data_IF_070883183142
#
_entry.id   IF_070883183142
#
_cell.length_a   1.000
_cell.length_b   1.000
_cell.length_c   1.000
_cell.angle_alpha   90.00
_cell.angle_beta   90.00
_cell.angle_gamma   90.00
#
_symmetry.space_group_name_H-M   'P 1'
#
loop_
_entity.id
_entity.type
_entity.pdbx_description
1 polymer ?
#
# COMPACT_ATOMS: atom_id res chain seq x y z
N UNK A 1 -34.25 -27.21 3.07
CA UNK A 1 -33.23 -29.12 2.52
C UNK A 1 -33.35 -29.95 3.24
N UNK A 2 -32.54 -29.58 4.84
CA UNK A 2 -32.23 -31.14 5.37
C UNK A 2 -33.10 -31.77 6.00
N UNK A 3 -34.11 -31.45 6.43
CA UNK A 3 -34.90 -32.79 6.72
C UNK A 3 -35.59 -33.61 4.78
N UNK A 4 -35.31 -32.92 4.31
CA UNK A 4 -35.25 -33.39 2.81
C UNK A 4 -34.06 -34.76 2.59
N UNK A 5 -33.23 -33.96 2.85
CA UNK A 5 -31.90 -34.75 2.76
C UNK A 5 -31.21 -36.14 4.14
N UNK A 6 -31.82 -35.43 5.17
CA UNK A 6 -32.44 -36.53 6.35
C UNK A 6 -33.33 -38.07 5.66
N UNK A 7 -34.40 -37.78 5.15
CA UNK A 7 -34.97 -38.74 4.47
C UNK A 7 -34.27 -39.60 3.75
N UNK A 8 -33.52 -38.92 2.75
CA UNK A 8 -32.73 -39.60 1.79
C UNK A 8 -32.15 -40.74 2.63
N UNK A 9 -30.85 -40.12 3.36
CA UNK A 9 -29.74 -40.79 4.27
C UNK A 9 -30.52 -41.98 4.86
N UNK A 10 -31.89 -41.81 5.31
CA UNK A 10 -32.74 -42.93 5.77
C UNK A 10 -32.95 -43.83 4.89
N UNK A 11 -33.34 -43.53 4.22
CA UNK A 11 -34.24 -44.88 2.95
C UNK A 11 -32.64 -45.31 2.42
N UNK A 12 -31.48 -44.83 2.55
CA UNK A 12 -30.45 -45.48 1.70
C UNK A 12 -29.69 -46.31 3.01
N UNK A 13 -30.50 -46.54 4.11
CA UNK A 13 -29.75 -47.32 5.24
C UNK A 13 -28.88 -46.27 6.16
N UNK A 14 -28.18 -45.20 5.76
CA UNK A 14 -27.39 -44.76 6.36
C UNK A 14 -27.85 -43.73 7.32
N UNK A 15 -26.38 -43.14 7.94
CA UNK A 15 -26.89 -42.63 9.59
C UNK A 15 -26.46 -41.02 8.87
N UNK A 16 -27.31 -39.83 8.87
CA UNK A 16 -27.67 -38.60 8.72
C UNK A 16 -25.77 -37.82 9.18
N UNK A 17 -25.13 -37.38 8.57
CA UNK A 17 -24.28 -36.35 9.49
C UNK A 17 -24.77 -35.52 10.60
N UNK A 18 -23.91 -34.55 11.41
CA UNK A 18 -24.71 -33.29 11.96
C UNK A 18 -24.45 -32.16 10.86
N UNK A 19 -25.64 -31.32 11.47
CA UNK A 19 -25.83 -30.14 10.41
C UNK A 19 -25.40 -29.13 11.56
N UNK A 20 -24.67 -28.27 11.08
CA UNK A 20 -24.64 -26.94 11.63
C UNK A 20 -25.08 -25.32 10.26
N UNK A 21 -26.03 -25.21 10.49
CA UNK A 21 -26.41 -23.61 9.72
C UNK A 21 -26.05 -22.44 10.23
N UNK A 22 -24.72 -21.98 9.26
CA UNK A 22 -24.47 -20.45 9.70
C UNK A 22 -25.11 -19.73 9.21
N UNK A 23 -25.22 -18.73 9.54
CA UNK A 23 -26.31 -17.39 9.13
C UNK A 23 -26.02 -16.77 8.42
N UNK A 24 -26.62 -16.04 7.67
CA UNK A 24 -26.55 -15.44 6.60
C UNK A 24 -25.64 -14.49 6.77
N UNK A 25 -24.68 -13.59 5.47
CA UNK A 25 -23.79 -12.37 5.64
C UNK A 25 -24.81 -11.75 4.89
N UNK A 26 -24.95 -10.29 5.60
CA UNK A 26 -25.58 -9.62 5.23
C UNK A 26 -25.33 -8.17 4.58
N UNK A 27 -25.74 -7.35 3.31
CA UNK A 27 -25.13 -6.19 2.94
C UNK A 27 -25.23 -5.34 3.99
N UNK A 28 -24.60 -4.26 4.09
CA UNK A 28 -24.89 -2.87 5.36
C UNK A 28 -26.23 -2.58 5.59
N UNK A 29 -27.12 -2.39 4.34
CA UNK A 29 -28.97 -2.22 4.04
C UNK A 29 -29.44 -3.22 4.69
N UNK A 30 -29.04 -4.49 5.08
CA UNK A 30 -29.57 -5.58 5.31
C UNK A 30 -30.18 -6.58 4.37
N UNK A 31 -29.85 -6.21 3.49
CA UNK A 31 -30.38 -7.32 2.38
C UNK A 31 -29.53 -8.41 2.14
N UNK A 32 -29.67 -9.60 1.37
CA UNK A 32 -28.88 -10.62 1.46
C UNK A 32 -27.81 -10.18 0.68
N UNK A 33 -26.59 -10.90 1.44
CA UNK A 33 -25.63 -10.39 -0.04
C UNK A 33 -25.20 -11.69 -1.40
N UNK A 34 -25.32 -11.05 -2.15
CA UNK A 34 -25.29 -11.76 -3.67
C UNK A 34 -23.89 -11.84 -4.20
N UNK A 35 -23.99 -12.84 -5.32
CA UNK A 35 -22.44 -12.65 -6.37
C UNK A 35 -22.12 -11.22 -6.89
N UNK A 36 -23.24 -10.00 -6.93
CA UNK A 36 -23.09 -9.14 -7.24
C UNK A 36 -22.80 -7.66 -6.72
N UNK A 37 -22.38 -8.53 -5.25
CA UNK A 37 -22.40 -7.37 -4.08
C UNK A 37 -20.44 -7.25 -4.12
N UNK A 38 -20.58 -6.02 -3.58
CA UNK A 38 -18.68 -5.71 -3.40
C UNK A 38 -17.98 -6.71 -2.43
N UNK A 39 -17.33 -7.21 -2.74
CA UNK A 39 -16.74 -7.82 -1.75
C UNK A 39 -17.19 -9.42 -1.66
N UNK A 40 -17.85 -9.98 -2.39
CA UNK A 40 -19.32 -10.74 -2.47
C UNK A 40 -17.76 -12.07 -2.66
N UNK A 41 -16.67 -11.98 -3.97
CA UNK A 41 -16.28 -12.64 -4.62
C UNK A 41 -14.48 -12.54 -3.66
N UNK A 42 -14.38 -14.23 -3.97
CA UNK A 42 -12.59 -13.99 -3.26
C UNK A 42 -11.50 -13.20 -4.30
N UNK A 43 -12.12 -13.57 -5.55
CA UNK A 43 -10.98 -12.92 -6.40
C UNK A 43 -10.99 -11.43 -6.15
N UNK A 44 -12.11 -10.87 -5.71
CA UNK A 44 -11.58 -9.22 -5.54
C UNK A 44 -10.26 -9.20 -4.70
N UNK A 45 -10.57 -9.63 -3.30
CA UNK A 45 -9.63 -9.15 -2.58
C UNK A 45 -7.96 -10.07 -3.13
N UNK A 46 -7.92 -10.51 -4.18
CA UNK A 46 -6.94 -11.06 -4.77
C UNK A 46 -6.01 -9.92 -5.93
N UNK A 47 -7.32 -9.68 -5.88
CA UNK A 47 -7.27 -8.68 -7.29
C UNK A 47 -6.52 -7.14 -7.02
N UNK A 48 -7.22 -6.62 -5.85
CA UNK A 48 -7.43 -5.36 -5.06
C UNK A 48 -5.74 -5.60 -4.06
N UNK A 49 -5.41 -6.87 -3.50
CA UNK A 49 -4.00 -7.10 -3.19
C UNK A 49 -4.03 -6.72 -1.74
N UNK A 50 -5.00 -7.67 -1.30
CA UNK A 50 -5.69 -7.95 0.40
C UNK A 50 -4.64 -8.98 1.13
N UNK A 51 -3.98 -8.68 1.87
CA UNK A 51 -3.46 -9.16 2.71
C UNK A 51 -4.23 -11.04 2.67
N UNK A 52 -3.52 -12.26 2.45
CA UNK A 52 -4.81 -13.51 2.62
C UNK A 52 -4.81 -13.45 4.15
N UNK A 53 -4.10 -13.32 5.19
CA UNK A 53 -3.87 -13.44 6.61
C UNK A 53 -5.35 -12.58 7.11
N UNK A 54 -5.78 -11.24 6.55
CA UNK A 54 -6.01 -10.38 7.04
C UNK A 54 -7.83 -10.84 6.60
N UNK A 55 -8.08 -11.47 5.23
CA UNK A 55 -9.07 -11.62 4.92
C UNK A 55 -9.56 -12.74 5.55
N UNK A 56 -8.84 -13.93 5.94
CA UNK A 56 -8.93 -15.13 6.51
C UNK A 56 -9.86 -14.63 8.11
N UNK A 57 -8.96 -13.84 8.78
CA UNK A 57 -9.36 -13.67 10.19
C UNK A 57 -10.59 -12.17 10.07
N UNK A 58 -10.80 -11.45 9.05
CA UNK A 58 -12.00 -10.84 8.86
C UNK A 58 -13.17 -11.73 8.40
N UNK A 59 -13.23 -12.62 7.78
CA UNK A 59 -13.97 -13.73 7.22
C UNK A 59 -14.64 -14.68 8.40
N UNK A 60 -13.16 -15.36 9.83
CA UNK A 60 -13.83 -15.70 10.78
C UNK A 60 -14.48 -14.88 11.83
N UNK A 61 -14.48 -13.49 11.77
CA UNK A 61 -15.31 -12.04 12.37
C UNK A 61 -16.59 -11.72 11.66
N UNK A 62 -17.18 -13.09 10.53
CA UNK A 62 -18.81 -12.98 10.79
C UNK A 62 -19.15 -13.59 11.05
N UNK A 63 -19.34 -13.83 12.20
CA UNK A 63 -20.48 -14.76 12.75
C UNK A 63 -19.30 -14.86 13.83
N UNK A 64 -18.31 -15.51 13.99
CA UNK A 64 -17.61 -15.74 15.31
C UNK A 64 -16.33 -14.43 15.89
N UNK A 65 -16.65 -14.43 17.01
CA UNK A 65 -15.38 -13.77 17.72
C UNK A 65 -14.78 -14.11 18.89
N UNK A 66 -13.61 -14.21 18.97
CA UNK A 66 -13.16 -14.37 20.83
C UNK A 66 -13.69 -13.26 21.72
N UNK A 67 -13.99 -13.79 23.04
CA UNK A 67 -14.46 -13.54 24.07
C UNK A 67 -13.82 -11.85 24.51
N UNK A 68 -12.71 -11.74 24.02
CA UNK A 68 -11.82 -10.66 24.66
C UNK A 68 -11.48 -9.31 23.61
N UNK A 69 -12.69 -9.05 22.82
CA UNK A 69 -12.53 -8.08 22.03
C UNK A 69 -11.67 -7.81 21.10
N UNK A 70 -10.72 -9.05 20.53
CA UNK A 70 -9.62 -8.75 19.73
C UNK A 70 -10.23 -9.26 18.59
N UNK A 71 -9.90 -8.33 17.64
CA UNK A 71 -10.21 -8.18 16.73
C UNK A 71 -9.50 -8.83 15.15
N UNK A 72 -7.52 -8.39 15.99
CA UNK A 72 -6.73 -9.18 14.68
C UNK A 72 -6.28 -10.66 15.62
N UNK A 73 -6.21 -11.67 14.82
CA UNK A 73 -6.36 -13.04 14.97
C UNK A 73 -5.87 -14.31 14.61
N UNK A 74 -4.43 -14.42 15.06
CA UNK A 74 -3.64 -15.57 13.99
C UNK A 74 -4.86 -16.61 13.85
N UNK A 75 -4.60 -17.47 12.66
CA UNK A 75 -5.28 -18.28 12.13
C UNK A 75 -5.49 -19.37 12.70
N UNK A 76 -4.22 -20.04 13.25
CA UNK A 76 -3.37 -21.08 13.81
C UNK A 76 -4.34 -20.54 15.67
N UNK A 77 -4.25 -19.53 15.94
CA UNK A 77 -4.90 -19.32 17.26
C UNK A 77 -6.52 -19.89 17.24
N UNK A 78 -6.94 -19.01 15.89
CA UNK A 78 -8.60 -19.28 15.80
C UNK A 78 -9.06 -20.81 15.46
N UNK A 79 -8.33 -21.71 15.25
CA UNK A 79 -8.30 -23.40 15.01
C UNK A 79 -8.46 -23.95 16.79
N UNK A 80 -7.45 -23.13 17.11
CA UNK A 80 -7.32 -23.72 18.87
C UNK A 80 -8.41 -22.98 19.42
N UNK A 81 -9.47 -21.77 19.56
CA UNK A 81 -9.69 -21.33 20.28
C UNK A 81 -11.75 -21.85 19.52
N UNK A 82 -11.59 -21.96 18.19
CA UNK A 82 -12.96 -22.20 17.81
C UNK A 82 -13.96 -23.12 18.52
N UNK A 83 -15.11 -23.11 18.68
CA UNK A 83 -15.81 -23.83 19.34
C UNK A 83 -17.47 -23.25 18.73
N UNK A 84 -18.23 -24.00 17.93
CA UNK A 84 -19.52 -24.11 17.55
C UNK A 84 -20.53 -23.43 17.63
N UNK A 85 -20.42 -23.38 19.04
CA UNK A 85 -21.87 -23.12 19.81
C UNK A 85 -21.28 -21.54 20.58
N UNK A 86 -19.98 -20.93 20.07
CA UNK A 86 -19.52 -19.75 20.22
C UNK A 86 -20.08 -19.04 18.39
N UNK A 87 -20.72 -19.76 17.56
CA UNK A 87 -20.85 -19.16 16.37
C UNK A 87 -22.10 -18.24 16.65
N UNK A 88 -22.10 -17.01 16.93
CA UNK A 88 -23.45 -15.97 16.77
C UNK A 88 -24.41 -16.20 16.16
N UNK A 89 -26.10 -16.43 16.45
CA UNK A 89 -27.28 -17.09 15.80
C UNK A 89 -27.53 -16.21 15.10
N UNK A 90 -27.06 -14.93 14.93
CA UNK A 90 -27.79 -13.34 14.02
C UNK A 90 -27.02 -13.26 12.84
N UNK A 91 -27.32 -13.04 12.06
CA UNK A 91 -26.83 -12.70 10.29
C UNK A 91 -25.46 -11.44 10.82
N UNK A 92 -24.62 -11.65 9.89
CA UNK A 92 -23.36 -10.74 10.02
C UNK A 92 -23.51 -9.78 9.14
N UNK A 93 -23.61 -8.68 9.41
CA UNK A 93 -23.26 -7.62 8.36
C UNK A 93 -21.85 -7.06 7.67
N UNK A 94 -21.68 -7.40 6.66
CA UNK A 94 -20.55 -7.35 6.04
C UNK A 94 -20.48 -6.06 5.80
N UNK A 95 -19.08 -5.65 5.82
CA UNK A 95 -18.17 -4.24 6.10
C UNK A 95 -16.96 -3.99 5.95
N UNK A 96 -16.51 -3.94 4.18
CA UNK A 96 -15.50 -3.99 3.60
C UNK A 96 -14.77 -3.32 4.23
N UNK A 97 -14.76 -1.69 5.13
CA UNK A 97 -14.21 -0.61 5.64
C UNK A 97 -13.21 -1.31 6.95
N UNK A 98 -14.13 -2.22 7.54
CA UNK A 98 -13.51 -2.81 8.24
C UNK A 98 -12.05 -4.02 8.23
N UNK A 99 -12.28 -4.71 7.12
CA UNK A 99 -11.35 -5.87 6.02
C UNK A 99 -10.47 -4.63 5.88
N UNK A 100 -10.37 -3.43 4.93
CA UNK A 100 -9.60 -2.79 4.76
C UNK A 100 -8.82 -2.23 5.97
N UNK A 101 -9.22 -1.94 7.12
CA UNK A 101 -8.85 -1.39 7.91
C UNK A 101 -8.07 -2.33 9.08
N UNK A 102 -8.37 -3.69 9.14
CA UNK A 102 -7.46 -4.53 9.27
C UNK A 102 -6.57 -5.17 8.32
N UNK A 103 -6.36 -5.26 6.98
CA UNK A 103 -5.27 -5.46 6.30
C UNK A 103 -4.37 -4.86 6.59
N UNK A 104 -4.76 -3.08 6.77
CA UNK A 104 -3.35 -2.28 7.03
C UNK A 104 -2.64 -2.97 8.11
N UNK A 105 -3.56 -3.28 9.45
CA UNK A 105 -2.77 -3.67 10.74
C UNK A 105 -2.37 -4.84 10.37
N UNK A 106 -2.53 -6.05 9.56
CA UNK A 106 -1.68 -7.03 9.01
C UNK A 106 -0.32 -6.65 7.67
N UNK A 107 -0.62 -5.63 7.15
CA UNK A 107 0.33 -5.25 6.43
C UNK A 107 1.55 -4.75 6.99
N UNK A 108 1.21 -3.96 8.07
CA UNK A 108 1.74 -2.74 9.02
C UNK A 108 2.94 -4.04 9.40
N UNK A 109 2.16 -4.68 10.33
CA UNK A 109 3.10 -5.57 11.38
C UNK A 109 3.70 -7.31 10.40
N UNK A 110 3.37 -7.54 8.96
CA UNK A 110 4.27 -8.35 8.60
C UNK A 110 5.77 -8.54 8.26
N UNK A 111 5.79 -9.38 7.78
CA UNK A 111 8.07 -9.23 7.67
C UNK A 111 7.84 -8.91 5.92
N UNK A 112 8.86 -7.99 5.93
CA UNK A 112 9.52 -7.76 4.57
C UNK A 112 9.80 -8.69 3.81
N UNK A 113 10.04 -9.54 4.19
CA UNK A 113 9.77 -10.93 3.33
C UNK A 113 8.59 -11.21 2.51
N UNK A 114 7.47 -11.69 3.57
CA UNK A 114 6.47 -11.28 3.29
C UNK A 114 5.63 -10.52 2.43
N UNK A 115 5.84 -9.07 2.97
CA UNK A 115 5.52 -8.09 1.63
C UNK A 115 6.34 -8.25 0.54
N UNK A 116 7.27 -8.50 0.35
CA UNK A 116 7.90 -8.23 -0.94
C UNK A 116 7.36 -10.15 -1.83
N UNK A 117 6.82 -10.78 -1.65
CA UNK A 117 6.56 -11.25 -1.64
C UNK A 117 4.88 -11.39 -2.08
N UNK A 118 4.14 -11.02 -1.61
CA UNK A 118 3.05 -10.33 -1.92
C UNK A 118 2.84 -9.22 -3.20
N UNK A 119 4.12 -8.23 -2.99
CA UNK A 119 4.02 -7.00 -3.40
C UNK A 119 4.78 -7.62 -5.19
N UNK A 120 5.46 -8.62 -5.28
CA UNK A 120 6.04 -9.19 -6.30
C UNK A 120 5.31 -9.00 -7.89
N UNK A 121 3.75 -10.01 -7.75
CA UNK A 121 2.74 -10.09 -8.38
C UNK A 121 2.55 -8.69 -8.96
N UNK A 122 2.04 -7.76 -8.83
CA UNK A 122 1.76 -6.57 -8.91
C UNK A 122 3.33 -5.69 -9.83
N UNK A 123 4.10 -5.92 -9.05
CA UNK A 123 5.31 -5.32 -9.67
C UNK A 123 5.08 -5.91 -11.08
N UNK A 124 5.11 -7.16 -11.61
CA UNK A 124 5.45 -8.00 -12.88
C UNK A 124 4.46 -7.71 -13.70
N UNK A 125 3.07 -7.40 -12.97
CA UNK A 125 2.14 -7.13 -13.83
C UNK A 125 1.89 -5.40 -14.39
N UNK A 126 2.61 -4.74 -13.05
CA UNK A 126 2.98 -3.51 -13.50
C UNK A 126 4.17 -3.41 -14.96
N UNK A 127 4.81 -4.41 -14.97
CA UNK A 127 6.36 -4.38 -15.81
C UNK A 127 6.98 -3.67 -15.45
N UNK A 128 7.48 -3.29 -13.65
CA UNK A 128 8.79 -2.88 -13.11
C UNK A 128 9.39 -4.06 -13.62
N UNK A 129 11.24 -3.42 -13.69
CA UNK A 129 11.93 -4.42 -13.36
C UNK A 129 12.67 -4.60 -12.37
N UNK A 130 12.47 -5.77 -11.59
CA UNK A 130 12.60 -5.94 -10.43
C UNK A 130 13.78 -7.11 -10.26
N UNK A 131 14.53 -6.67 -11.43
CA UNK A 131 15.87 -8.11 -11.39
C UNK A 131 16.72 -7.64 -10.20
N UNK A 132 16.44 -6.46 -9.57
CA UNK A 132 17.86 -6.39 -8.63
C UNK A 132 17.28 -6.65 -7.48
N UNK A 133 16.96 -7.76 -6.58
CA UNK A 133 16.75 -8.16 -6.02
C UNK A 133 17.12 -7.06 -4.51
N UNK A 134 18.06 -7.13 -4.23
CA UNK A 134 18.66 -5.96 -3.19
C UNK A 134 18.52 -4.83 -2.77
N UNK A 135 18.36 -4.31 -4.39
CA UNK A 135 17.34 -3.01 -4.79
C UNK A 135 16.13 -2.59 -4.36
N UNK A 136 15.37 -3.84 -4.99
CA UNK A 136 13.90 -4.17 -4.65
C UNK A 136 13.68 -4.30 -2.99
N UNK A 137 14.36 -4.83 -2.49
CA UNK A 137 14.13 -5.03 -1.05
C UNK A 137 14.67 -3.74 -0.21
N UNK A 138 15.28 -3.12 -0.21
CA UNK A 138 15.54 -1.37 -0.02
C UNK A 138 14.46 -0.83 -0.32
N UNK A 139 14.05 -0.47 -1.57
CA UNK A 139 12.54 0.15 -1.80
C UNK A 139 11.56 0.07 -1.09
N UNK A 140 11.36 -1.37 -1.05
CA UNK A 140 10.14 -1.97 -0.76
C UNK A 140 9.90 -1.72 1.11
N UNK A 141 11.17 -1.27 1.56
CA UNK A 141 11.28 -1.45 3.19
C UNK A 141 10.49 0.28 3.58
N UNK A 142 11.23 0.88 2.71
CA UNK A 142 10.77 2.25 2.65
C UNK A 142 9.09 2.69 2.49
N UNK A 143 8.83 1.75 1.33
CA UNK A 143 7.58 1.83 1.21
C UNK A 143 6.31 1.11 1.68
N UNK A 144 7.15 0.04 2.20
CA UNK A 144 5.83 -0.63 3.18
C UNK A 144 4.82 -0.19 4.20
N UNK A 145 5.44 1.24 4.61
CA UNK A 145 4.57 1.61 6.30
C UNK A 145 3.35 2.65 5.12
N UNK A 146 3.37 2.54 3.57
CA UNK A 146 2.86 3.51 3.28
C UNK A 146 1.58 2.86 2.74
N UNK A 147 1.79 1.55 2.60
CA UNK A 147 1.02 0.43 1.67
C UNK A 147 0.04 -0.34 2.75
N UNK A 148 -1.16 -0.08 2.11
CA UNK A 148 -2.72 -0.70 2.00
C UNK A 148 -3.15 -1.80 1.83
N UNK A 149 -2.55 -1.88 0.60
CA UNK A 149 -3.20 -2.87 -0.36
C UNK A 149 -2.32 -2.49 -1.37
N UNK A 150 -1.98 -3.96 -1.93
CA UNK A 150 -0.39 -4.27 -2.62
C UNK A 150 -1.31 -3.76 -4.08
N UNK A 151 -2.00 -3.73 -4.53
CA UNK A 151 -2.26 -2.78 -6.18
C UNK A 151 -2.04 -1.72 -5.85
N UNK A 152 -1.54 -0.65 -5.04
CA UNK A 152 -0.87 0.44 -4.70
C UNK A 152 0.69 0.47 -5.14
N UNK A 153 0.96 -1.18 -4.93
CA UNK A 153 2.52 -0.53 -4.90
C UNK A 153 3.17 -0.18 -6.11
N UNK A 154 2.65 -0.55 -7.57
CA UNK A 154 3.64 0.03 -8.50
C UNK A 154 3.66 1.42 -8.37
N UNK A 155 2.75 2.28 -7.42
CA UNK A 155 2.29 3.82 -7.59
C UNK A 155 3.54 4.43 -6.51
N UNK A 156 3.68 3.81 -5.77
CA UNK A 156 4.50 4.45 -4.79
C UNK A 156 6.35 3.49 -4.86
N UNK A 157 6.17 2.72 -6.48
CA UNK A 157 7.36 2.78 -6.27
C UNK A 157 8.24 2.68 -7.80
N UNK A 158 7.04 3.15 -8.92
CA UNK A 158 7.67 2.66 -9.94
C UNK A 158 8.60 3.74 -10.49
N UNK A 159 8.77 5.03 -9.89
CA UNK A 159 9.87 5.96 -10.13
C UNK A 159 11.13 5.11 -9.49
N UNK A 160 11.36 4.39 -8.70
CA UNK A 160 12.90 4.03 -8.22
C UNK A 160 13.35 3.27 -9.34
N UNK A 161 12.52 2.47 -10.60
CA UNK A 161 13.17 1.49 -11.27
C UNK A 161 13.13 2.22 -13.21
N UNK A 162 12.72 3.30 -12.88
CA UNK A 162 12.84 4.16 -14.15
C UNK A 162 13.47 5.29 -14.22
N UNK A 163 14.13 5.81 -15.31
CA UNK A 163 14.45 7.35 -15.67
C UNK A 163 13.43 7.83 -16.83
N UNK A 164 12.35 7.44 -17.24
CA UNK A 164 11.04 7.86 -17.68
C UNK A 164 10.41 7.43 -16.41
N UNK A 165 10.31 8.44 -15.69
CA UNK A 165 9.48 8.92 -14.97
C UNK A 165 9.07 10.74 -14.73
N UNK A 166 7.53 10.46 -15.81
CA UNK A 166 7.21 11.69 -16.58
C UNK A 166 6.85 12.51 -15.68
N UNK A 167 6.95 13.89 -15.80
CA UNK A 167 6.85 15.30 -15.47
C UNK A 167 5.82 16.24 -16.21
N UNK A 168 5.66 15.87 -17.29
CA UNK A 168 4.31 16.47 -18.02
C UNK A 168 3.69 15.72 -18.28
N UNK A 169 2.38 16.41 -18.39
CA UNK A 169 0.67 15.47 -17.99
C UNK A 169 0.54 14.38 -19.48
N UNK A 170 0.05 13.36 -18.90
CA UNK A 170 -1.15 12.69 -19.86
C UNK A 170 -0.46 11.64 -20.32
N UNK A 171 -1.23 10.89 -20.41
CA UNK A 171 -1.31 9.31 -20.59
C UNK A 171 -0.12 8.48 -20.32
N UNK A 172 -0.41 7.67 -18.95
CA UNK A 172 -0.90 6.22 -18.91
C UNK A 172 -2.81 5.82 -18.33
N UNK A 173 -3.60 5.39 -18.89
CA UNK A 173 -4.64 4.86 -18.69
C UNK A 173 -4.75 4.03 -17.06
N UNK A 174 -3.59 4.33 -16.67
CA UNK A 174 -3.32 3.34 -15.17
C UNK A 174 -2.89 4.04 -14.18
N UNK A 175 -2.26 5.29 -14.42
CA UNK A 175 -1.84 6.28 -13.09
C UNK A 175 -2.20 7.43 -13.19
N UNK A 176 -3.07 8.04 -12.58
CA UNK A 176 -3.07 9.56 -12.78
C UNK A 176 -2.03 10.26 -12.15
N UNK A 177 -1.46 11.46 -13.25
CA UNK A 177 -0.59 12.33 -12.58
C UNK A 177 -0.87 13.24 -11.49
N UNK A 178 -0.39 14.09 -10.67
CA UNK A 178 -0.39 15.14 -9.88
C UNK A 178 0.04 16.68 -10.74
N UNK A 179 0.10 17.20 -11.91
CA UNK A 179 0.58 17.96 -12.61
C UNK A 179 -0.06 19.45 -11.89
N UNK A 180 -1.08 19.38 -11.20
CA UNK A 180 -1.22 20.36 -10.46
C UNK A 180 -0.43 20.81 -9.29
N UNK A 181 0.08 19.67 -8.78
CA UNK A 181 0.42 19.79 -7.90
C UNK A 181 2.30 20.18 -8.04
N UNK A 182 2.67 19.62 -9.00
CA UNK A 182 4.09 20.49 -9.98
C UNK A 182 3.53 21.79 -9.90
N UNK A 183 2.68 22.04 -10.94
CA UNK A 183 2.84 23.42 -10.95
C UNK A 183 1.99 24.05 -9.45
N UNK A 184 1.64 23.78 -8.72
CA UNK A 184 1.74 24.90 -7.21
C UNK A 184 2.92 24.84 -6.30
N UNK A 185 3.45 23.49 -6.79
CA UNK A 185 5.50 23.53 -5.54
C UNK A 185 6.10 24.67 -6.58
N UNK A 186 6.25 24.64 -7.51
CA UNK A 186 6.91 25.42 -8.56
C UNK A 186 6.64 26.65 -9.32
N UNK A 187 5.20 27.30 -8.95
CA UNK A 187 4.65 28.55 -9.10
C UNK A 187 5.26 29.52 -8.25
N UNK A 188 5.86 28.78 -7.19
CA UNK A 188 6.52 29.82 -5.95
C UNK A 188 8.05 30.27 -6.57
N UNK A 189 8.28 31.87 -6.93
CA UNK A 189 9.10 32.00 -7.76
C UNK A 189 10.78 32.02 -7.37
N UNK A 190 10.84 31.22 -6.10
CA UNK A 190 12.02 30.98 -5.36
C UNK A 190 12.18 29.24 -5.62
N UNK A 191 11.30 28.32 -6.07
CA UNK A 191 11.40 27.16 -5.85
C UNK A 191 12.29 26.51 -6.98
N UNK A 192 12.41 26.78 -8.52
CA UNK A 192 13.86 26.36 -8.66
C UNK A 192 15.29 27.17 -8.06
N UNK A 193 15.36 27.99 -7.83
CA UNK A 193 16.79 28.94 -7.21
C UNK A 193 16.89 27.97 -5.73
N UNK A 194 16.23 27.79 -5.09
CA UNK A 194 16.31 26.56 -3.93
C UNK A 194 16.33 25.46 -4.35
N UNK A 195 15.87 24.92 -5.31
CA UNK A 195 16.66 23.38 -6.10
C UNK A 195 17.74 23.25 -6.35
N UNK A 196 18.83 24.51 -7.42
CA UNK A 196 20.03 24.73 -7.62
C UNK A 196 20.55 24.67 -6.58
N UNK A 197 20.21 25.34 -5.38
CA UNK A 197 21.17 25.60 -4.09
C UNK A 197 20.96 23.73 -3.50
N UNK A 198 20.27 23.29 -3.32
CA UNK A 198 19.89 22.29 -3.04
C UNK A 198 20.78 21.18 -3.61
N UNK A 199 20.78 20.92 -4.84
CA UNK A 199 21.76 20.39 -6.07
C UNK A 199 22.89 20.41 -5.33
N UNK A 200 23.47 21.80 -4.99
CA UNK A 200 24.90 22.33 -4.73
C UNK A 200 25.61 21.99 -3.77
N UNK A 201 24.45 21.96 -2.58
CA UNK A 201 25.11 21.34 -1.64
C UNK A 201 25.13 19.52 -1.07
N UNK A 202 24.19 19.26 -2.10
CA UNK A 202 24.40 17.55 -2.12
C UNK A 202 25.01 17.19 -2.88
N UNK A 203 25.83 17.86 -3.68
CA UNK A 203 26.94 17.46 -4.19
C UNK A 203 27.73 17.46 -3.90
N UNK A 204 28.16 18.31 -2.57
CA UNK A 204 29.32 18.16 -1.44
C UNK A 204 29.12 17.01 -0.62
N UNK A 205 27.99 16.32 -0.08
CA UNK A 205 27.65 15.05 0.52
C UNK A 205 28.55 14.02 0.38
N UNK A 206 29.61 13.99 1.14
CA UNK A 206 30.52 12.55 1.27
C UNK A 206 29.74 11.70 1.85
N UNK A 207 28.75 11.51 2.57
CA UNK A 207 28.30 10.44 2.99
C UNK A 207 26.82 10.19 2.78
N UNK A 208 25.88 9.26 1.77
CA UNK A 208 25.10 9.72 1.08
C UNK A 208 23.82 8.52 2.07
N UNK A 209 23.94 9.09 3.01
CA UNK A 209 23.00 8.60 4.07
C UNK A 209 21.45 9.65 4.66
N UNK A 210 20.71 8.84 5.36
CA UNK A 210 19.39 9.56 5.70
C UNK A 210 19.92 10.49 6.52
N UNK A 211 20.60 10.18 7.81
CA UNK A 211 20.85 11.64 8.82
C UNK A 211 21.73 12.75 8.06
N UNK A 212 22.43 12.64 7.13
CA UNK A 212 23.22 13.52 6.04
C UNK A 212 22.86 14.20 5.59
N UNK A 213 21.62 13.79 4.65
CA UNK A 213 20.56 14.08 3.77
C UNK A 213 19.86 15.44 4.58
N UNK A 214 19.11 14.89 5.30
CA UNK A 214 18.50 15.54 6.45
C UNK A 214 18.85 16.65 6.89
N UNK A 215 20.01 16.36 7.43
CA UNK A 215 20.84 17.91 8.23
C UNK A 215 21.08 18.65 7.24
N UNK A 216 21.99 17.96 6.13
CA UNK A 216 22.07 19.26 4.61
C UNK A 216 20.84 19.97 4.04
N UNK A 217 20.18 19.73 4.22
CA UNK A 217 18.83 20.52 4.14
C UNK A 217 18.47 20.91 4.36
N UNK A 218 18.06 21.04 5.98
CA UNK A 218 17.68 21.26 7.53
C UNK A 218 18.93 22.86 7.74
N UNK A 219 20.51 22.46 7.26
CA UNK A 219 21.12 23.40 7.51
C UNK A 219 20.70 24.48 6.08
N UNK A 220 20.42 23.58 5.24
CA UNK A 220 20.73 24.65 3.64
C UNK A 220 19.07 25.49 4.28
N UNK A 221 17.92 24.93 4.05
CA UNK A 221 16.85 26.04 5.07
C UNK A 221 17.15 27.03 5.56
N UNK A 222 17.98 26.97 6.90
CA UNK A 222 18.16 27.66 7.46
C UNK A 222 19.02 29.03 7.16
N UNK A 223 19.73 28.76 6.19
CA UNK A 223 20.78 29.53 5.62
C UNK A 223 20.07 30.64 4.85
N UNK A 224 19.06 29.75 3.83
CA UNK A 224 18.02 30.84 3.12
C UNK A 224 16.84 31.11 3.37
N UNK A 225 16.83 31.18 4.80
CA UNK A 225 15.45 31.93 5.73
C UNK A 225 14.40 30.84 5.17
N UNK A 226 14.48 30.25 4.84
CA UNK A 226 13.14 29.16 4.11
C UNK A 226 12.81 28.11 5.24
N UNK A 227 11.10 27.49 5.08
CA UNK A 227 10.57 26.40 5.32
C UNK A 227 11.35 25.30 5.48
N UNK A 228 11.62 24.32 5.62
CA UNK A 228 12.49 23.07 5.30
C UNK A 228 10.97 22.51 3.90
N UNK A 229 10.23 22.55 4.32
CA UNK A 229 8.72 21.90 3.58
C UNK A 229 9.01 22.77 2.15
N UNK A 230 9.37 23.66 1.80
CA UNK A 230 10.00 24.72 0.25
C UNK A 230 10.59 23.96 0.02
N UNK A 231 12.22 23.21 0.66
CA UNK A 231 12.73 22.35 -0.01
C UNK A 231 12.81 20.91 -0.45
N UNK A 232 12.13 19.75 0.76
CA UNK A 232 11.74 18.70 0.54
C UNK A 232 10.97 18.83 -0.78
N UNK A 233 9.50 19.47 -1.07
CA UNK A 233 8.09 19.32 -1.86
C UNK A 233 9.49 19.50 -2.88
N UNK A 234 9.73 20.34 -3.61
CA UNK A 234 10.67 20.77 -4.77
C UNK A 234 11.78 19.25 -5.10
N UNK A 235 11.85 19.37 -3.93
CA UNK A 235 13.02 17.92 -4.31
C UNK A 235 12.55 16.14 -4.58
N UNK A 236 11.48 16.14 -3.78
CA UNK A 236 10.55 15.20 -3.99
C UNK A 236 9.63 15.28 -5.31
N UNK A 237 9.13 16.09 -5.79
CA UNK A 237 8.64 16.32 -7.11
C UNK A 237 9.95 15.98 -7.97
N UNK A 238 10.90 16.95 -8.27
CA UNK A 238 12.30 16.62 -8.85
C UNK A 238 12.66 14.85 -8.91
N UNK A 239 12.75 14.25 -8.28
CA UNK A 239 13.44 12.60 -8.08
C UNK A 239 12.05 11.99 -8.60
N UNK A 240 10.99 12.24 -8.39
CA UNK A 240 9.73 10.91 -8.46
C UNK A 240 8.89 11.58 -9.14
N UNK A 241 8.76 12.37 -9.77
CA UNK A 241 7.16 13.40 -10.27
C UNK A 241 6.06 13.21 -9.65
N UNK A 242 6.33 12.85 -8.00
CA UNK A 242 5.01 12.68 -7.05
C UNK A 242 4.96 14.20 -6.31
N UNK A 243 4.00 14.04 -5.23
CA UNK A 243 3.61 15.27 -4.32
C UNK A 243 3.79 14.76 -2.87
N UNK A 244 3.54 13.57 -2.83
CA UNK A 244 3.38 12.01 -2.15
C UNK A 244 4.25 10.97 -2.13
N UNK A 245 4.82 10.52 -1.21
CA UNK A 245 5.72 9.70 -1.07
C UNK A 245 6.52 9.26 0.37
N UNK A 246 7.18 8.32 0.45
CA UNK A 246 7.84 7.94 1.72
C UNK A 246 8.81 8.99 1.99
N UNK A 247 9.64 8.85 2.88
CA UNK A 247 10.43 9.81 3.80
C UNK A 247 11.51 10.35 2.56
N UNK A 248 11.09 11.68 2.67
CA UNK A 248 12.29 11.92 1.52
C UNK A 248 13.75 11.73 1.65
N UNK A 249 14.45 11.73 2.35
CA UNK A 249 15.58 11.56 2.95
C UNK A 249 16.09 9.72 2.52
N UNK A 250 15.57 9.02 2.83
CA UNK A 250 15.26 7.54 2.63
C UNK A 250 15.08 7.45 1.06
N UNK A 251 14.28 7.84 0.51
CA UNK A 251 13.92 8.07 -0.97
C UNK A 251 15.39 8.24 -1.75
N UNK A 252 15.78 9.37 -1.44
CA UNK A 252 17.25 10.23 -1.65
C UNK A 252 18.53 8.68 -1.87
N UNK A 253 18.38 8.54 -0.23
CA UNK A 253 19.27 7.37 0.02
C UNK A 253 19.51 6.24 -0.84
N UNK A 254 17.76 5.35 -1.35
CA UNK A 254 17.91 4.48 -2.09
C UNK A 254 18.08 4.50 -3.55
N UNK A 255 17.84 5.80 -3.70
CA UNK A 255 18.29 6.26 -5.44
C UNK A 255 19.95 6.24 -5.60
N UNK A 256 20.12 6.54 -4.62
CA UNK A 256 21.92 7.52 -4.37
C UNK A 256 21.96 8.44 -5.23
N UNK A 257 23.32 8.79 -4.64
CA UNK A 257 23.51 10.63 -5.25
C UNK A 257 23.75 11.07 -6.29
N UNK A 258 24.28 10.05 -7.56
CA UNK A 258 24.35 10.14 -8.90
C UNK A 258 23.02 10.23 -9.91
N UNK A 259 21.84 9.12 -9.16
CA UNK A 259 20.77 9.44 -9.98
C UNK A 259 19.63 10.72 -9.48
N UNK A 260 20.30 10.68 -8.57
CA UNK A 260 19.26 12.08 -7.28
C UNK A 260 19.78 13.25 -8.42
N UNK A 261 21.21 13.77 -8.29
CA UNK A 261 21.41 14.63 -8.81
C UNK A 261 21.35 15.24 -10.56
N UNK A 262 21.26 13.68 -11.13
CA UNK A 262 20.44 13.80 -12.71
C UNK A 262 19.16 14.36 -12.84
N UNK A 263 18.35 13.72 -11.90
CA UNK A 263 16.80 13.93 -11.77
C UNK A 263 17.02 15.30 -11.42
N UNK A 264 17.49 16.19 -10.31
CA UNK A 264 17.39 17.72 -9.71
C UNK A 264 18.05 18.28 -11.27
N UNK A 265 19.09 18.27 -12.01
CA UNK A 265 19.72 18.85 -13.08
C UNK A 265 18.49 18.41 -14.90
N UNK A 266 17.93 17.50 -14.42
CA UNK A 266 16.59 17.34 -15.28
C UNK A 266 15.57 18.37 -15.41
N UNK A 267 15.24 18.66 -14.44
CA UNK A 267 14.13 19.29 -13.61
C UNK A 267 14.08 20.93 -13.66
N UNK A 268 15.59 21.06 -13.31
CA UNK A 268 15.93 22.44 -13.59
C UNK A 268 15.89 22.85 -14.53
N UNK A 269 16.60 22.50 -15.93
CA UNK A 269 16.45 22.42 -16.81
C UNK A 269 15.32 22.77 -17.60
N UNK A 270 14.24 22.03 -17.27
CA UNK A 270 12.79 21.76 -17.97
C UNK A 270 12.51 23.00 -17.31
N UNK A 271 11.88 23.40 -16.16
CA UNK A 271 11.58 24.51 -15.37
C UNK A 271 12.43 25.81 -15.67
N UNK A 272 13.59 25.71 -16.23
CA UNK A 272 14.56 27.32 -16.99
C UNK A 272 14.44 27.23 -18.51
N UNK A 273 13.75 26.67 -19.24
CA UNK A 273 13.35 26.56 -20.42
C UNK A 273 11.60 26.70 -21.09
N UNK A 274 11.10 27.25 -19.69
CA UNK A 274 10.02 28.28 -19.93
C UNK A 274 10.37 29.34 -19.61
#
# INVERSE_FOLDING_TARGET
>A
NTPKHIEIFRALGVSPPNYAHIPLILNRDGSKMSKRDAGAAVSTYIEQGYAPEAVRNYLCLLGWSPKDNREKIDIDEVVKLFELEKINRRNAAFDLDKCFWLNGQYVAQMSLDRFIELARPFLEKAKIDISNEKYLREVLAIVKEKIKLFKDVPEWTSYFFTEDYEFDSFFTENYEFDSEAVQKVFDKSEAVSRLKALHEEFAKVDKWDFQTLESALKSLAQKLGCKTGDLVHPARVAVSGRSVGPSLYHMLEVMGKERVLKRFDRMIAQLGAK
#
